data_IF_870774951405
#
_entry.id   IF_870774951405
#
_cell.length_a   1.000
_cell.length_b   1.000
_cell.length_c   1.000
_cell.angle_alpha   90.00
_cell.angle_beta   90.00
_cell.angle_gamma   90.00
#
_symmetry.space_group_name_H-M   'P 1'
#
loop_
_entity.id
_entity.type
_entity.pdbx_description
1 polymer ?
#
# COMPACT_ATOMS: atom_id res chain seq x y z
N UNK A 1 16.45 10.52 8.62
CA UNK A 1 15.98 9.51 8.03
C UNK A 1 14.14 9.08 8.03
N UNK A 2 13.10 9.01 7.08
CA UNK A 2 11.97 8.96 7.41
C UNK A 2 11.43 7.50 7.79
N UNK A 3 11.23 6.94 8.70
CA UNK A 3 10.42 6.12 9.25
C UNK A 3 9.21 5.76 8.88
N UNK A 4 9.08 4.13 8.22
CA UNK A 4 7.79 3.99 7.53
C UNK A 4 6.69 4.28 7.88
N UNK A 5 6.90 3.58 9.85
CA UNK A 5 6.10 3.85 10.51
C UNK A 5 4.97 5.92 10.65
N UNK A 6 6.00 6.17 10.83
CA UNK A 6 5.16 7.76 10.58
C UNK A 6 4.62 7.83 9.82
N UNK A 7 4.64 6.93 8.59
CA UNK A 7 3.75 7.12 6.81
C UNK A 7 2.41 6.10 7.71
N UNK A 8 2.15 5.39 8.72
CA UNK A 8 1.22 4.57 8.97
C UNK A 8 1.69 3.12 8.09
N UNK A 9 2.92 2.95 7.38
CA UNK A 9 3.15 1.74 6.80
C UNK A 9 3.71 0.45 7.94
N UNK A 10 3.28 -0.89 7.54
CA UNK A 10 3.40 -2.14 8.20
C UNK A 10 4.90 -2.41 7.65
N UNK A 11 5.41 -3.28 8.18
CA UNK A 11 6.53 -4.53 7.66
C UNK A 11 6.05 -5.51 6.87
N UNK A 12 6.49 -5.50 5.95
CA UNK A 12 6.18 -6.80 5.07
C UNK A 12 6.81 -8.18 6.01
N UNK A 13 7.62 -8.43 6.92
CA UNK A 13 8.20 -9.57 7.34
C UNK A 13 6.47 -10.28 8.01
N UNK A 14 5.56 -9.11 9.29
CA UNK A 14 4.63 -9.72 9.48
C UNK A 14 3.29 -10.24 9.00
N UNK A 15 3.23 -9.22 7.65
CA UNK A 15 1.88 -9.91 7.17
C UNK A 15 2.71 -10.88 6.23
N UNK A 16 3.52 -11.55 5.81
CA UNK A 16 3.74 -12.45 5.32
C UNK A 16 3.72 -13.88 5.90
N UNK A 17 4.00 -13.40 7.74
CA UNK A 17 4.18 -14.30 8.33
C UNK A 17 2.53 -15.27 8.37
N UNK A 18 1.55 -13.84 8.73
CA UNK A 18 0.23 -13.92 9.01
C UNK A 18 -0.31 -15.14 7.69
N UNK A 19 -0.18 -14.38 6.40
CA UNK A 19 -0.34 -15.21 5.32
C UNK A 19 0.09 -16.79 4.82
N UNK A 20 1.31 -16.80 5.07
CA UNK A 20 1.78 -18.55 4.99
C UNK A 20 1.42 -18.75 5.89
N UNK A 21 1.23 -18.61 7.79
CA UNK A 21 0.42 -19.45 8.34
C UNK A 21 -1.06 -19.66 8.44
N UNK A 22 -1.75 -18.46 7.52
CA UNK A 22 -3.10 -18.91 7.42
C UNK A 22 -3.79 -19.41 6.26
N UNK A 23 -2.47 -19.73 5.44
CA UNK A 23 -2.51 -20.46 3.58
C UNK A 23 -3.26 -19.69 3.02
N UNK A 24 -3.07 -18.02 2.63
CA UNK A 24 -3.39 -17.52 2.04
C UNK A 24 -2.77 -16.37 1.19
N UNK A 25 -2.95 -15.75 -0.01
CA UNK A 25 -2.14 -14.75 -0.55
C UNK A 25 -2.31 -13.10 -0.48
N UNK A 26 -1.61 -12.52 -0.30
CA UNK A 26 -1.20 -11.28 -0.04
C UNK A 26 -1.27 -10.34 -2.04
N UNK A 27 -2.36 -9.94 -2.31
CA UNK A 27 -2.36 -9.27 -3.42
C UNK A 27 -1.51 -8.06 -3.18
N UNK A 28 -0.31 -7.90 -4.57
CA UNK A 28 0.39 -7.02 -4.94
C UNK A 28 -0.09 -6.33 -6.26
N UNK A 29 -0.56 -4.65 -5.74
CA UNK A 29 -1.12 -3.87 -6.80
C UNK A 29 -0.39 -3.36 -7.54
N UNK A 30 0.59 -3.07 -8.85
CA UNK A 30 0.95 -1.70 -9.23
C UNK A 30 -0.03 -0.70 -9.58
N UNK A 31 0.19 0.41 -8.85
CA UNK A 31 -0.56 1.67 -9.62
C UNK A 31 0.13 2.74 -10.34
N UNK A 32 -0.53 3.71 -11.07
CA UNK A 32 0.22 4.49 -12.08
C UNK A 32 -0.60 5.85 -12.18
N UNK A 33 -1.86 5.75 -11.06
CA UNK A 33 -2.46 7.31 -11.08
C UNK A 33 -3.37 7.09 -9.86
N UNK A 34 -4.06 7.95 -9.41
CA UNK A 34 -4.68 8.37 -8.05
C UNK A 34 -5.74 7.48 -7.76
N UNK A 35 -6.86 7.38 -9.28
CA UNK A 35 -7.95 6.85 -9.33
C UNK A 35 -8.03 5.00 -9.25
N UNK A 36 -6.49 4.36 -9.76
CA UNK A 36 -5.91 3.34 -9.18
C UNK A 36 -5.81 3.16 -7.68
N UNK A 37 -5.39 3.76 -7.46
CA UNK A 37 -5.15 3.56 -5.76
C UNK A 37 -5.91 3.29 -4.86
N UNK A 38 -7.32 4.40 -5.23
CA UNK A 38 -8.42 5.19 -4.53
C UNK A 38 -8.80 3.18 -4.90
N UNK A 39 -9.32 3.11 -6.06
CA UNK A 39 -10.22 1.56 -6.58
C UNK A 39 -9.22 0.37 -5.39
N UNK A 40 -8.16 0.66 -5.58
CA UNK A 40 -7.12 -0.59 -4.62
C UNK A 40 -7.50 -0.59 -3.50
N UNK A 41 -7.17 0.46 -2.70
CA UNK A 41 -7.35 0.87 -1.04
C UNK A 41 -8.95 0.66 -0.74
N UNK A 42 -10.13 1.28 -1.21
CA UNK A 42 -11.40 1.15 -1.15
C UNK A 42 -11.76 -0.53 -0.87
N UNK A 43 -11.10 -1.15 -2.35
CA UNK A 43 -11.73 -2.84 -2.29
C UNK A 43 -11.28 -3.39 -1.48
N UNK A 44 -9.57 -3.26 -0.94
CA UNK A 44 -9.31 -3.44 -0.01
C UNK A 44 -9.34 -3.45 1.87
N UNK A 45 -10.26 -2.11 1.89
CA UNK A 45 -10.86 -1.72 2.89
C UNK A 45 -12.34 -2.64 3.33
N UNK A 46 -13.07 -2.67 2.04
CA UNK A 46 -14.27 -3.51 1.82
C UNK A 46 -14.23 -4.61 2.40
N UNK A 47 -13.11 -5.26 1.66
CA UNK A 47 -13.01 -6.87 1.70
C UNK A 47 -11.92 -7.43 3.02
N UNK A 48 -11.66 -6.28 3.82
CA UNK A 48 -10.71 -6.46 5.54
C UNK A 48 -9.45 -6.79 4.84
N UNK A 49 -9.26 -6.74 3.54
CA UNK A 49 -7.90 -7.39 2.80
C UNK A 49 -6.36 -6.57 3.23
N UNK A 50 -5.47 -7.17 3.77
CA UNK A 50 -3.83 -6.90 3.61
C UNK A 50 -3.77 -6.58 1.67
N UNK A 51 -3.12 -5.43 1.58
CA UNK A 51 -2.19 -5.14 0.34
C UNK A 51 -1.12 -4.33 0.41
N UNK A 52 -0.70 -5.11 -0.84
CA UNK A 52 0.96 -4.16 -1.47
C UNK A 52 0.45 -3.73 -2.12
N UNK A 53 0.84 -2.27 -1.83
CA UNK A 53 0.97 -1.17 -2.82
C UNK A 53 2.36 -0.94 -3.71
N UNK A 54 2.67 -1.16 -4.91
CA UNK A 54 3.99 -1.11 -5.65
C UNK A 54 3.90 -0.37 -6.82
N UNK A 55 5.19 0.03 -7.24
CA UNK A 55 5.34 0.84 -8.48
C UNK A 55 6.47 0.00 -9.01
N UNK A 56 6.36 0.13 -10.50
CA UNK A 56 7.78 -0.79 -11.07
C UNK A 56 9.08 0.27 -10.99
N UNK A 57 9.78 -0.76 -11.47
CA UNK A 57 11.13 -0.32 -11.64
C UNK A 57 11.21 1.13 -12.75
N UNK A 58 10.37 1.28 -13.94
CA UNK A 58 10.18 2.12 -14.66
C UNK A 58 9.47 3.16 -14.30
N UNK A 59 8.15 3.52 -13.31
CA UNK A 59 7.75 4.37 -12.55
C UNK A 59 8.14 4.79 -11.30
N UNK A 60 9.24 4.34 -10.41
CA UNK A 60 10.25 4.79 -9.45
C UNK A 60 10.72 5.73 -10.36
N UNK A 61 11.81 5.22 -11.76
CA UNK A 61 12.63 6.02 -12.32
C UNK A 61 12.11 7.55 -12.47
N UNK A 62 10.85 7.77 -12.94
CA UNK A 62 10.06 9.06 -13.54
C UNK A 62 9.44 9.42 -11.99
N UNK A 63 9.02 8.71 -11.34
CA UNK A 63 8.35 9.63 -10.05
C UNK A 63 9.44 9.88 -8.84
N UNK A 64 8.65 10.87 -8.48
CA UNK A 64 9.49 11.95 -7.74
C UNK A 64 9.09 11.49 -6.17
N UNK A 65 10.31 10.81 -5.78
CA UNK A 65 10.09 9.99 -4.29
C UNK A 65 9.49 10.61 -3.06
N UNK A 66 9.60 12.13 -2.84
CA UNK A 66 8.91 12.73 -1.96
C UNK A 66 7.75 12.63 -2.43
N UNK A 67 7.02 12.78 -3.60
CA UNK A 67 5.70 12.69 -4.24
C UNK A 67 4.94 11.09 -3.84
N UNK A 68 5.97 10.15 -3.76
CA UNK A 68 5.66 8.56 -3.45
C UNK A 68 5.82 8.64 -2.41
N UNK A 69 6.02 9.11 -1.48
CA UNK A 69 6.25 9.25 0.17
C UNK A 69 4.90 9.57 0.71
N UNK A 70 4.61 10.96 0.40
CA UNK A 70 3.21 11.89 0.36
C UNK A 70 2.05 10.54 0.00
N UNK A 71 2.34 10.13 -1.40
CA UNK A 71 1.04 9.19 -1.97
C UNK A 71 0.74 8.08 -0.63
N UNK A 72 1.65 7.01 -0.54
CA UNK A 72 1.43 6.31 0.03
C UNK A 72 1.10 6.67 1.75
N UNK A 73 1.21 7.85 2.36
CA UNK A 73 0.93 8.12 3.49
C UNK A 73 -0.95 8.87 3.35
N UNK A 74 -1.14 9.04 1.96
CA UNK A 74 -2.53 9.93 1.57
C UNK A 74 -3.41 7.57 1.57
N UNK A 75 -2.63 7.64 0.91
CA UNK A 75 -3.55 6.26 0.71
C UNK A 75 -3.73 5.40 1.81
N UNK A 76 -2.78 5.58 3.41
CA UNK A 76 -2.88 5.08 4.81
C UNK A 76 -4.02 5.87 5.08
N UNK A 77 -4.20 7.01 5.08
CA UNK A 77 -5.19 8.15 5.67
C UNK A 77 -6.35 8.01 5.08
N UNK A 78 -6.41 7.49 3.70
CA UNK A 78 -7.84 7.21 3.40
C UNK A 78 -8.14 6.01 3.67
N UNK A 79 -7.64 4.85 3.74
CA UNK A 79 -7.79 3.91 4.34
C UNK A 79 -8.76 3.93 5.61
N UNK A 80 -8.26 4.86 6.54
CA UNK A 80 -8.78 5.06 7.88
C UNK A 80 -9.96 5.89 7.82
N UNK A 81 -10.09 6.23 6.49
CA UNK A 81 -11.47 7.26 6.74
C UNK A 81 -12.49 6.71 5.84
N UNK A 82 -12.19 5.29 5.06
CA UNK A 82 -13.41 3.98 4.79
C UNK A 82 -13.76 3.51 5.82
N UNK A 83 -13.36 3.29 6.99
CA UNK A 83 -13.07 2.64 8.34
C UNK A 83 -12.63 1.29 8.01
#
# INVERSE_FOLDING_TARGET
MVNYKDLGLVNSREIFKKAFEGGYAIPAFNFNNMEQMQAIVSACVETKSPVILQVSSGARKYANQTLLRYMAQGAVQYAKELG
#
